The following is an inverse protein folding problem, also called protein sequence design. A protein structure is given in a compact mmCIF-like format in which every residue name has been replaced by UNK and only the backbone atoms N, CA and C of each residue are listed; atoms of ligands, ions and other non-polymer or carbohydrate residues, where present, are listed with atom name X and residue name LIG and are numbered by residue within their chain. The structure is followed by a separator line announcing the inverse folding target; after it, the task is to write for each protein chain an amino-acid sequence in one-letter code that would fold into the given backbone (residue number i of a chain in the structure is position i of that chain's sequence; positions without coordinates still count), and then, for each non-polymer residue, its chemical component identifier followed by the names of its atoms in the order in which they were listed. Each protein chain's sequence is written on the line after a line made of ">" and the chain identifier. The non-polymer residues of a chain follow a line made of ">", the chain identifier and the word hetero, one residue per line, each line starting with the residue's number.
data_IF_110563756322
#
_entry.id   IF_110563756322
#
_cell.length_a   1.000
_cell.length_b   1.000
_cell.length_c   1.000
_cell.angle_alpha   90.00
_cell.angle_beta   90.00
_cell.angle_gamma   90.00
#
_symmetry.space_group_name_H-M   'P 1'
#
loop_
_entity.id
_entity.type
_entity.pdbx_description
1 polymer ?
#
# COMPACT_ATOMS: atom_id res chain seq x y z
N UNK A 1 4.59 4.40 -35.38
CA UNK A 1 4.81 3.95 -33.68
C UNK A 1 6.32 3.94 -33.07
N UNK A 2 6.30 5.31 -32.15
CA UNK A 2 7.42 5.36 -31.65
C UNK A 2 7.61 4.42 -30.77
N UNK A 3 8.87 3.73 -30.76
CA UNK A 3 9.27 2.96 -29.77
C UNK A 3 9.63 3.26 -28.57
N UNK A 4 8.91 3.44 -27.98
CA UNK A 4 9.11 3.70 -26.38
C UNK A 4 10.32 3.00 -25.46
N UNK A 5 11.88 3.83 -25.46
CA UNK A 5 12.71 2.80 -24.42
C UNK A 5 12.15 2.53 -23.52
N UNK A 6 12.26 1.10 -23.04
CA UNK A 6 12.14 0.35 -21.52
C UNK A 6 12.05 1.52 -20.43
N UNK A 7 11.32 1.33 -19.70
CA UNK A 7 11.23 2.20 -18.69
C UNK A 7 11.95 2.32 -17.86
N UNK A 8 13.01 1.11 -17.97
CA UNK A 8 13.76 1.17 -16.65
C UNK A 8 14.64 2.48 -16.74
N UNK A 9 14.47 3.31 -15.86
CA UNK A 9 14.93 4.75 -16.04
C UNK A 9 13.71 5.95 -15.59
N UNK A 10 12.80 5.86 -15.87
CA UNK A 10 11.71 6.69 -15.80
C UNK A 10 11.87 7.48 -14.25
N UNK A 11 12.32 8.91 -14.72
CA UNK A 11 12.08 9.78 -13.01
C UNK A 11 11.04 9.66 -12.19
N UNK A 12 11.30 8.99 -10.77
CA UNK A 12 10.38 8.59 -9.92
C UNK A 12 9.10 9.61 -9.97
N UNK A 13 9.23 11.02 -10.41
CA UNK A 13 8.17 11.70 -10.21
C UNK A 13 6.71 11.51 -11.31
N UNK A 14 7.75 10.69 -12.33
CA UNK A 14 6.73 10.38 -13.24
C UNK A 14 6.16 9.13 -13.08
N UNK A 15 7.09 8.26 -12.70
CA UNK A 15 6.45 6.78 -11.92
C UNK A 15 4.84 7.08 -10.68
N UNK A 16 5.03 8.47 -9.94
CA UNK A 16 4.26 8.58 -8.78
C UNK A 16 3.50 8.69 -9.76
N UNK A 17 3.05 9.30 -10.92
CA UNK A 17 1.96 9.63 -11.64
C UNK A 17 1.19 9.00 -12.03
N UNK A 18 1.85 8.17 -12.68
CA UNK A 18 1.32 6.98 -13.05
C UNK A 18 0.98 5.76 -12.37
N UNK A 19 1.40 5.84 -10.65
CA UNK A 19 1.14 5.58 -10.16
C UNK A 19 -0.42 5.27 -9.26
N UNK A 20 -0.54 6.78 -9.11
CA UNK A 20 -1.74 7.43 -9.42
C UNK A 20 -3.01 7.22 -9.99
N UNK A 21 -2.78 7.45 -11.24
CA UNK A 21 -3.61 6.70 -12.49
C UNK A 21 -3.94 4.95 -12.35
N UNK A 22 -3.19 4.86 -11.96
CA UNK A 22 -3.20 2.87 -12.33
C UNK A 22 -4.39 2.93 -10.59
N UNK A 23 -3.74 3.65 -9.36
CA UNK A 23 -4.34 3.54 -8.08
C UNK A 23 -5.87 3.62 -8.55
N UNK A 24 -6.20 4.74 -9.17
CA UNK A 24 -7.52 5.64 -9.06
C UNK A 24 -8.17 4.61 -9.93
N UNK A 25 -7.90 4.30 -11.02
CA UNK A 25 -8.38 3.17 -12.22
C UNK A 25 -8.71 2.04 -11.74
N UNK A 26 -7.65 1.60 -10.77
CA UNK A 26 -7.91 0.10 -9.93
C UNK A 26 -8.93 -0.30 -9.09
N UNK A 27 -8.66 0.88 -8.22
CA UNK A 27 -9.96 1.39 -7.14
C UNK A 27 -11.15 1.69 -7.54
N UNK A 28 -11.49 1.96 -8.42
CA UNK A 28 -13.13 3.31 -9.00
C UNK A 28 -13.79 1.90 -8.68
N UNK A 29 -14.74 2.73 -7.68
CA UNK A 29 -16.41 1.98 -7.89
C UNK A 29 -15.65 1.47 -5.74
N UNK A 30 -15.00 1.27 -5.55
CA UNK A 30 -14.29 0.33 -4.05
C UNK A 30 -14.69 1.02 -3.15
N UNK A 31 -15.03 1.07 -1.90
CA UNK A 31 -15.30 1.81 -0.79
C UNK A 31 -14.58 1.21 0.36
N UNK A 32 -14.28 1.72 1.10
CA UNK A 32 -13.27 1.42 2.43
C UNK A 32 -14.82 1.12 3.43
N UNK A 33 -14.05 0.63 4.60
CA UNK A 33 -15.37 0.42 5.84
C UNK A 33 -16.22 1.49 6.35
N UNK A 34 -15.41 2.95 5.63
CA UNK A 34 -16.26 4.12 6.00
C UNK A 34 -17.14 4.46 5.66
N UNK A 35 -17.53 3.69 4.38
CA UNK A 35 -18.34 3.97 3.55
C UNK A 35 -17.66 5.28 2.21
N UNK A 36 -16.36 5.66 2.24
CA UNK A 36 -15.67 6.71 1.50
C UNK A 36 -14.88 5.92 0.46
N UNK A 37 -14.61 6.14 -1.07
CA UNK A 37 -13.72 6.14 -1.75
C UNK A 37 -12.72 5.70 -1.08
N UNK A 38 -11.88 4.35 -1.76
CA UNK A 38 -10.64 3.28 -1.13
C UNK A 38 -9.57 4.02 -2.13
N UNK A 39 -9.48 4.72 -2.95
CA UNK A 39 -8.59 5.42 -3.17
C UNK A 39 -8.15 6.86 -2.28
N UNK A 40 -8.63 7.31 -1.66
CA UNK A 40 -8.63 8.09 -0.07
C UNK A 40 -8.10 7.67 0.70
N UNK A 41 -8.04 6.60 1.09
CA UNK A 41 -7.06 5.60 1.86
C UNK A 41 -5.78 5.83 1.14
N UNK A 42 -5.77 4.68 -0.12
CA UNK A 42 -4.47 4.73 -0.95
C UNK A 42 -3.39 5.72 -0.95
N UNK A 43 -4.33 7.62 -1.11
CA UNK A 43 -3.44 8.77 -1.30
C UNK A 43 -3.18 9.01 0.36
N UNK A 44 -3.39 8.68 1.18
CA UNK A 44 -3.43 9.20 2.36
C UNK A 44 -2.19 8.45 2.98
N UNK A 45 -2.23 7.10 2.49
CA UNK A 45 -0.82 6.42 2.80
C UNK A 45 0.32 6.90 1.96
N UNK A 46 0.22 7.02 1.21
CA UNK A 46 1.42 7.67 -0.15
C UNK A 46 1.64 8.82 0.22
N UNK A 47 0.69 10.00 1.27
CA UNK A 47 0.56 11.23 1.83
C UNK A 47 1.89 11.19 3.04
N UNK A 48 1.36 10.03 3.94
CA UNK A 48 2.19 9.46 5.14
C UNK A 48 3.55 8.60 4.70
N UNK A 49 4.02 8.73 3.50
CA UNK A 49 5.71 8.23 3.58
C UNK A 49 6.11 9.78 2.81
N UNK A 50 7.59 9.62 3.11
CA UNK A 50 8.85 10.45 2.79
C UNK A 50 9.73 10.11 1.78
N UNK A 51 9.77 8.40 1.68
CA UNK A 51 10.56 8.58 0.64
C UNK A 51 10.22 8.68 -0.83
N UNK A 52 10.52 9.02 -2.12
CA UNK A 52 10.08 8.97 -3.17
C UNK A 52 9.66 7.40 -3.31
N UNK A 53 10.23 6.30 -3.67
CA UNK A 53 10.02 4.72 -3.67
C UNK A 53 8.99 4.49 -3.40
N UNK A 54 8.50 4.80 -1.31
CA UNK A 54 7.78 4.37 -0.81
C UNK A 54 6.45 4.85 -1.08
N UNK A 55 6.59 6.06 -1.39
CA UNK A 55 5.43 7.16 -1.91
C UNK A 55 4.70 6.34 -3.23
N UNK A 56 6.06 6.25 -4.23
CA UNK A 56 5.67 5.35 -5.30
C UNK A 56 4.84 3.89 -4.90
N UNK A 57 5.21 3.00 -4.30
CA UNK A 57 4.99 1.74 -3.80
C UNK A 57 3.92 1.98 -3.14
N UNK A 58 3.22 2.94 -1.99
CA UNK A 58 2.42 3.22 -1.12
C UNK A 58 0.53 3.64 -2.03
N UNK A 59 1.26 4.15 -3.36
CA UNK A 59 -0.02 4.46 -4.09
C UNK A 59 -0.20 2.84 -4.94
N UNK A 60 0.43 2.09 -5.04
CA UNK A 60 0.63 0.87 -5.49
C UNK A 60 -0.08 -0.23 -4.86
N UNK A 61 0.37 -0.45 -3.57
CA UNK A 61 0.25 -0.79 -1.74
C UNK A 61 -1.13 -2.28 -2.04
N UNK A 62 -1.77 -1.75 -2.44
CA UNK A 62 -3.44 -2.47 -2.70
C UNK A 62 -3.97 -3.08 -4.31
N UNK A 63 -2.96 -2.68 -4.93
CA UNK A 63 -3.17 -2.54 -6.33
C UNK A 63 -3.41 -4.55 -6.87
N UNK A 64 -2.21 -4.95 -6.62
CA UNK A 64 -1.93 -6.33 -6.65
C UNK A 64 -3.30 -7.31 -5.59
N UNK A 65 -2.96 -7.26 -4.45
CA UNK A 65 -4.02 -7.96 -3.72
C UNK A 65 -5.73 -7.60 -3.84
N UNK A 66 -6.22 -6.11 -4.01
CA UNK A 66 -7.62 -6.23 -4.68
C UNK A 66 -8.26 -6.44 -5.78
N UNK A 67 -7.09 -6.43 -7.10
CA UNK A 67 -7.40 -6.09 -8.34
C UNK A 67 -7.16 -7.45 -9.22
N UNK A 68 -7.07 -7.42 -10.34
CA UNK A 68 -6.10 -8.30 -11.33
C UNK A 68 -4.90 -8.04 -11.80
N UNK A 69 -4.44 -6.90 -11.10
CA UNK A 69 -3.25 -6.14 -11.72
C UNK A 69 -1.84 -7.27 -10.76
N UNK A 70 -1.41 -7.65 -12.10
CA UNK A 70 0.15 -8.89 -11.06
C UNK A 70 1.45 -7.42 -10.55
N UNK A 71 2.36 -8.01 -10.32
CA UNK A 71 3.56 -8.06 -10.44
C UNK A 71 4.13 -7.36 -11.52
N UNK A 72 4.16 -8.61 -12.23
CA UNK A 72 4.45 -8.23 -14.27
C UNK A 72 3.78 -7.43 -14.49
N UNK A 73 2.60 -7.08 -14.57
CA UNK A 73 1.81 -5.68 -15.01
C UNK A 73 2.48 -4.48 -14.69
N UNK A 74 2.97 -4.58 -13.25
CA UNK A 74 3.82 -3.30 -13.08
C UNK A 74 5.32 -3.23 -13.56
N UNK A 75 5.70 -4.38 -13.66
CA UNK A 75 7.20 -4.37 -14.45
C UNK A 75 7.01 -4.04 -15.93
N UNK A 76 5.63 -4.34 -16.32
CA UNK A 76 5.63 -4.07 -17.74
C UNK A 76 5.55 -3.05 -18.14
N UNK A 77 4.57 -1.79 -17.15
CA UNK A 77 4.41 -0.62 -16.96
C UNK A 77 6.09 0.49 -16.60
N UNK A 78 6.97 -0.08 -15.91
CA UNK A 78 7.79 0.38 -15.97
C UNK A 78 8.66 0.87 -14.68
N UNK A 79 7.76 0.41 -13.54
CA UNK A 79 8.20 0.85 -12.50
C UNK A 79 9.77 -0.12 -11.88
N UNK A 80 10.11 0.35 -11.36
CA UNK A 80 11.82 -0.20 -10.87
C UNK A 80 11.49 -1.36 -10.29
N UNK A 81 12.42 -2.12 -10.04
CA UNK A 81 12.41 -3.20 -9.18
C UNK A 81 12.21 -2.89 -7.77
N UNK A 82 12.87 -2.24 -7.05
CA UNK A 82 12.46 -1.73 -6.06
C UNK A 82 11.09 -1.35 -5.58
N UNK A 83 10.21 -0.51 -6.41
CA UNK A 83 9.34 -0.55 -5.91
C UNK A 83 8.21 -1.82 -6.29
N UNK A 84 8.85 -2.31 -7.13
CA UNK A 84 7.68 -4.05 -7.68
C UNK A 84 7.88 -5.04 -6.40
N UNK A 85 9.26 -4.64 -5.53
CA UNK A 85 9.67 -5.39 -4.62
C UNK A 85 9.03 -5.39 -3.05
N UNK A 86 8.74 -4.02 -3.06
CA UNK A 86 8.03 -3.67 -1.87
C UNK A 86 6.76 -3.35 -2.37
N UNK A 87 6.16 -3.44 -3.33
CA UNK A 87 4.52 -3.99 -3.18
C UNK A 87 4.33 -5.50 -2.97
N UNK A 88 5.35 -6.10 -3.39
CA UNK A 88 5.27 -7.48 -3.29
C UNK A 88 5.47 -8.01 -1.90
N UNK A 89 6.06 -7.10 -0.96
CA UNK A 89 6.43 -7.48 0.74
C UNK A 89 4.84 -6.77 1.00
N UNK A 90 3.98 -6.14 0.27
CA UNK A 90 2.89 -5.46 0.61
C UNK A 90 1.56 -6.25 0.91
N UNK A 91 1.79 -7.30 -0.56
CA UNK A 91 0.41 -8.07 -0.68
C UNK A 91 0.88 -9.15 0.19
N UNK A 92 -0.35 -9.78 1.31
CA UNK A 92 -0.68 -10.76 2.17
C UNK A 92 -0.75 -12.06 0.84
N UNK A 93 -0.22 -13.23 1.44
CA UNK A 93 -0.04 -14.68 1.06
C UNK A 93 -1.24 -15.32 1.06
N UNK A 94 -1.95 -16.09 0.65
CA UNK A 94 -2.81 -16.69 0.67
C UNK A 94 -2.66 -17.40 2.04
N UNK A 95 -3.51 -17.70 3.14
CA UNK A 95 -3.42 -18.42 4.42
C UNK A 95 -2.20 -17.74 5.41
N UNK A 96 -1.37 -16.61 5.15
CA UNK A 96 -0.31 -16.21 5.95
C UNK A 96 -1.26 -15.34 6.97
N UNK A 97 -0.26 -15.79 8.39
CA UNK A 97 -0.56 -14.92 9.17
C UNK A 97 -0.68 -13.56 8.96
N UNK A 98 -1.47 -12.60 9.99
CA UNK A 98 -1.48 -11.36 9.83
C UNK A 98 -0.06 -10.72 10.25
N UNK A 99 0.47 -10.77 11.45
CA UNK A 99 1.61 -10.72 12.29
C UNK A 99 2.56 -11.56 11.31
N UNK A 100 3.08 -12.64 11.06
CA UNK A 100 3.54 -12.57 9.75
C UNK A 100 3.68 -12.05 8.13
N UNK A 101 2.87 -11.53 8.13
CA UNK A 101 2.71 -10.98 7.07
C UNK A 101 3.08 -9.43 7.27
N UNK A 102 2.50 -8.99 8.20
CA UNK A 102 3.04 -7.50 8.89
C UNK A 102 5.01 -7.29 9.09
N UNK A 103 5.65 -8.24 9.76
CA UNK A 103 7.37 -8.89 9.86
C UNK A 103 7.63 -8.86 7.96
N UNK A 104 7.09 -9.15 7.61
CA UNK A 104 7.46 -9.68 6.44
C UNK A 104 7.33 -8.37 5.29
N UNK A 105 6.05 -7.77 5.23
CA UNK A 105 6.12 -6.32 4.83
C UNK A 105 7.10 -5.00 5.65
N UNK A 106 7.49 -5.27 6.43
CA UNK A 106 8.04 -4.22 6.81
C UNK A 106 9.28 -4.79 7.40
N UNK A 107 10.48 -5.78 6.31
CA UNK A 107 11.88 -6.48 6.34
C UNK A 107 12.84 -5.56 5.91
N UNK A 108 12.10 -4.73 4.87
CA UNK A 108 13.25 -3.42 4.46
C UNK A 108 12.93 -2.47 5.25
N UNK A 109 13.45 -1.40 5.70
CA UNK A 109 13.33 0.45 5.73
C UNK A 109 12.34 0.71 4.73
N UNK A 110 11.91 0.66 3.21
CA UNK A 110 10.99 1.16 2.83
C UNK A 110 9.38 0.42 2.75
N UNK A 111 9.54 -0.74 2.60
CA UNK A 111 8.37 -1.33 3.08
C UNK A 111 7.77 -1.59 4.60
N UNK A 112 9.18 -1.01 5.32
CA UNK A 112 8.25 -0.62 6.74
C UNK A 112 7.47 0.85 7.11
N UNK A 113 8.22 2.00 6.22
CA UNK A 113 7.95 3.07 6.37
C UNK A 113 6.19 2.88 5.61
N UNK A 114 5.83 2.20 4.33
CA UNK A 114 4.91 2.12 3.82
C UNK A 114 3.80 1.61 4.49
N UNK A 115 4.24 0.13 5.20
CA UNK A 115 3.17 -0.52 6.63
C UNK A 115 3.18 0.44 7.86
N UNK A 116 4.07 1.24 7.94
CA UNK A 116 3.84 1.88 9.24
C UNK A 116 2.64 3.07 8.79
N UNK A 117 2.58 3.62 7.48
CA UNK A 117 1.62 4.35 6.79
C UNK A 117 0.46 3.83 7.25
N UNK A 118 0.09 2.82 6.35
CA UNK A 118 -0.95 2.26 5.97
C UNK A 118 -1.19 1.72 7.43
N UNK A 119 -0.90 1.26 8.53
CA UNK A 119 -1.37 0.61 9.44
C UNK A 119 -2.09 2.31 10.53
N UNK A 120 -1.30 3.29 10.45
CA UNK A 120 -1.90 4.59 10.89
C UNK A 120 -2.98 5.24 10.59
N UNK A 121 -3.14 5.06 9.03
CA UNK A 121 -4.49 5.56 8.70
C UNK A 121 -5.47 4.44 8.46
N UNK A 122 -5.58 3.11 8.42
CA UNK A 122 -6.67 2.14 9.14
C UNK A 122 -7.10 1.92 10.37
N UNK A 123 -6.00 2.77 11.40
CA UNK A 123 -6.21 2.92 13.20
C UNK A 123 -7.00 4.38 13.21
N UNK A 124 -7.40 5.57 12.05
CA UNK A 124 -7.93 6.38 12.26
C UNK A 124 -9.21 5.95 12.48
N UNK A 125 -9.94 5.66 13.48
CA UNK A 125 -11.54 5.66 13.74
C UNK A 125 -12.26 6.45 13.86
N UNK A 126 -11.57 7.90 13.55
CA UNK A 126 -12.48 8.81 13.46
C UNK A 126 -13.46 8.91 12.11
N UNK A 127 -13.07 8.20 11.10
CA UNK A 127 -13.62 8.14 9.89
C UNK A 127 -15.04 6.66 9.99
N UNK A 128 -14.78 6.07 10.81
CA UNK A 128 -15.91 5.42 11.43
C UNK A 128 -17.03 6.25 12.66
N UNK A 129 -18.40 6.13 11.76
CA UNK A 129 -19.39 7.24 12.68
C UNK A 129 -19.91 6.37 13.83
N UNK A 130 -19.96 5.14 13.63
CA UNK A 130 -20.52 4.63 14.64
C UNK A 130 -19.87 3.29 14.75
N UNK A 131 -18.62 2.83 15.40
CA UNK A 131 -17.75 1.71 15.34
C UNK A 131 -18.57 0.48 16.18
N UNK A 132 -18.12 -0.73 15.60
CA UNK A 132 -18.71 -2.27 16.02
C UNK A 132 -17.40 -2.89 17.10
N UNK A 133 -17.76 -3.53 17.54
CA UNK A 133 -17.11 -4.64 17.89
C UNK A 133 -15.59 -5.28 17.41
N UNK A 134 -16.15 -5.28 16.08
CA UNK A 134 -15.18 -5.79 15.10
C UNK A 134 -14.07 -4.91 14.32
N UNK A 135 -15.14 -3.54 14.49
CA UNK A 135 -14.05 -2.48 14.27
C UNK A 135 -12.88 -2.20 15.51
N UNK A 136 -13.32 -2.41 16.69
CA UNK A 136 -12.18 -2.08 18.03
C UNK A 136 -11.00 -3.65 17.91
N UNK A 137 -11.87 -4.69 17.39
CA UNK A 137 -10.70 -5.92 17.50
C UNK A 137 -9.83 -5.38 16.46
N UNK A 138 -9.85 -5.00 14.95
CA UNK A 138 -9.23 -4.52 14.10
C UNK A 138 -8.34 -3.96 14.34
N UNK A 139 -9.11 -2.78 15.11
CA UNK A 139 -8.11 -1.50 16.16
C UNK A 139 -6.84 -2.02 17.11
N UNK A 140 -7.47 -3.00 17.93
CA UNK A 140 -6.55 -3.94 18.43
C UNK A 140 -5.12 -4.41 17.87
N UNK A 141 -5.46 -5.26 16.52
CA UNK A 141 -4.60 -6.16 16.03
C UNK A 141 -4.32 -5.03 15.19
N UNK A 142 -4.20 -3.88 14.68
CA UNK A 142 -3.34 -3.16 13.90
C UNK A 142 -2.70 -2.22 15.10
N UNK A 143 -2.59 -2.24 16.21
CA UNK A 143 -2.06 -1.13 17.18
C UNK A 143 -1.31 -2.31 17.76
N UNK A 144 -1.02 -3.74 17.54
CA UNK A 144 -0.21 -4.83 18.25
C UNK A 144 0.97 -4.28 17.20
N UNK A 145 0.35 -4.88 15.71
CA UNK A 145 1.36 -4.39 14.29
C UNK A 145 2.27 -3.65 14.32
N UNK A 146 1.42 -2.30 14.51
CA UNK A 146 2.86 -1.25 14.87
C UNK A 146 3.30 -1.32 16.19
N UNK A 147 3.25 -1.44 16.80
CA UNK A 147 3.94 -1.72 18.06
C UNK A 147 5.28 -2.78 17.82
N UNK A 148 4.95 -3.80 17.13
CA UNK A 148 5.90 -4.90 16.69
C UNK A 148 6.84 -4.10 15.54
N UNK A 149 6.42 -3.16 14.68
CA UNK A 149 7.30 -2.70 13.74
C UNK A 149 7.99 -2.04 14.11
N UNK A 150 7.52 -0.71 15.52
CA UNK A 150 8.41 -0.09 16.13
C UNK A 150 9.33 -0.18 16.96
N UNK A 151 9.50 -1.83 17.23
CA UNK A 151 9.98 -2.30 17.86
C UNK A 151 10.14 -1.89 19.85
N UNK A 152 8.69 -1.73 19.95
CA UNK A 152 7.96 -1.46 21.52
C UNK A 152 7.04 -3.15 21.94
N UNK A 153 7.73 -4.05 21.81
CA UNK A 153 7.23 -5.54 22.17
C UNK A 153 7.91 -5.26 23.63
#
# INVERSE_FOLDING_TARGET
>A
MLDQPPLAGQPLAGQLAKAIRIAAAAHEGQLDKAGQPYVLHVLRVMFGCRSPEAQVAAALHDVVEDTDWTLDDLRREGFSETVVEIVDALTRREGEDYFDFARRASATPLGREVKRADLLDNMDIRRIAHPTEKDWERLHRYRKALDMIDGLE
#
